data_IF_548739129316
#
_entry.id   IF_548739129316
#
_cell.length_a   1.000
_cell.length_b   1.000
_cell.length_c   1.000
_cell.angle_alpha   90.00
_cell.angle_beta   90.00
_cell.angle_gamma   90.00
#
_symmetry.space_group_name_H-M   'P 1'
#
loop_
_entity.id
_entity.type
_entity.pdbx_description
1 polymer ?
#
# COMPACT_ATOMS: atom_id res chain seq x y z
N UNK A 1 22.40 -9.07 -11.56
CA UNK A 1 22.22 -8.72 -10.21
C UNK A 1 21.46 -9.94 -9.45
N UNK A 2 21.96 -10.88 -8.89
CA UNK A 2 20.97 -11.57 -8.11
C UNK A 2 19.91 -10.92 -6.81
N UNK A 3 18.86 -11.10 -6.70
CA UNK A 3 17.68 -10.32 -5.77
C UNK A 3 17.49 -11.05 -4.96
N UNK A 4 18.43 -10.68 -4.00
CA UNK A 4 18.39 -11.50 -2.73
C UNK A 4 17.36 -11.26 -1.46
N UNK A 5 16.20 -12.56 -1.57
CA UNK A 5 15.01 -12.04 -0.53
C UNK A 5 15.70 -11.84 0.95
N UNK A 6 14.71 -10.95 1.90
CA UNK A 6 15.07 -10.40 2.97
C UNK A 6 14.34 -10.91 4.04
N UNK A 7 14.81 -11.86 4.70
CA UNK A 7 13.77 -12.70 5.77
C UNK A 7 13.41 -11.53 6.94
N UNK A 8 13.89 -10.82 6.95
CA UNK A 8 14.04 -9.70 8.17
C UNK A 8 13.91 -8.29 7.25
N UNK A 9 13.20 -7.44 6.92
CA UNK A 9 13.06 -5.97 6.14
C UNK A 9 14.10 -4.87 7.10
N UNK A 10 15.04 -4.29 6.51
CA UNK A 10 16.05 -2.62 6.88
C UNK A 10 14.73 -2.44 7.83
N UNK A 11 14.62 -1.70 9.34
CA UNK A 11 13.71 -1.05 9.58
C UNK A 11 13.75 0.62 9.23
N UNK A 12 14.69 0.92 8.17
CA UNK A 12 14.71 2.09 6.78
C UNK A 12 13.47 2.02 6.11
N UNK A 13 13.54 0.67 5.66
CA UNK A 13 12.22 0.19 4.63
C UNK A 13 10.78 0.60 5.06
N UNK A 14 10.86 0.11 6.46
CA UNK A 14 9.94 0.30 6.88
C UNK A 14 9.24 1.74 7.38
N UNK A 15 10.20 2.59 7.92
CA UNK A 15 9.52 3.72 8.09
C UNK A 15 9.34 4.42 6.46
N UNK A 16 10.24 4.31 5.80
CA UNK A 16 10.21 4.99 4.53
C UNK A 16 9.21 4.64 4.26
N UNK A 17 8.52 3.58 3.90
CA UNK A 17 7.09 2.99 3.00
C UNK A 17 6.15 3.63 3.67
N UNK A 18 5.83 3.76 5.23
CA UNK A 18 5.10 4.28 6.09
C UNK A 18 4.90 5.58 5.96
N UNK A 19 6.05 6.57 6.36
CA UNK A 19 6.09 7.72 5.79
C UNK A 19 5.09 8.37 4.61
N UNK A 20 5.87 7.32 3.58
CA UNK A 20 4.82 7.53 2.41
C UNK A 20 3.62 7.22 2.37
N UNK A 21 3.01 6.32 2.73
CA UNK A 21 1.65 6.02 3.29
C UNK A 21 0.77 6.95 3.60
N UNK A 22 1.80 7.40 5.10
CA UNK A 22 0.78 8.30 6.25
C UNK A 22 0.91 9.60 5.41
N UNK A 23 1.77 9.99 4.42
CA UNK A 23 1.93 11.17 3.51
C UNK A 23 0.91 11.46 2.95
N UNK A 24 0.04 10.56 2.08
CA UNK A 24 -0.67 10.29 1.25
C UNK A 24 -2.20 10.28 1.60
N UNK A 25 -2.23 10.37 3.10
CA UNK A 25 -3.36 10.37 4.28
C UNK A 25 -3.34 11.49 4.21
N UNK A 26 -2.55 11.91 4.65
CA UNK A 26 -2.76 13.33 5.57
C UNK A 26 -2.87 13.99 4.62
N UNK A 27 -2.26 14.23 3.27
CA UNK A 27 -2.60 15.65 1.56
C UNK A 27 -3.63 15.26 1.80
N UNK A 28 -4.44 13.90 1.76
CA UNK A 28 -5.90 13.43 1.37
C UNK A 28 -6.76 13.96 2.24
N UNK A 29 -6.71 13.81 3.42
CA UNK A 29 -7.67 14.03 5.03
C UNK A 29 -7.63 15.68 4.71
N UNK A 30 -6.41 16.44 4.49
CA UNK A 30 -5.90 18.03 4.36
C UNK A 30 -6.88 18.83 2.95
N UNK A 31 -6.66 17.69 2.12
CA UNK A 31 -7.50 18.20 0.74
C UNK A 31 -9.04 17.85 1.17
N UNK A 32 -9.64 16.87 1.43
CA UNK A 32 -11.02 16.89 1.65
C UNK A 32 -11.81 17.50 3.20
N UNK A 33 -10.62 18.44 4.09
CA UNK A 33 -11.02 19.11 4.91
C UNK A 33 -11.35 20.52 4.21
N UNK A 34 -11.36 21.04 3.11
CA UNK A 34 -12.23 22.05 2.70
C UNK A 34 -13.73 22.03 1.72
N UNK A 35 -13.97 20.68 2.17
CA UNK A 35 -15.84 20.25 2.76
C UNK A 35 -16.09 20.15 3.81
N UNK A 36 -15.27 20.07 4.96
CA UNK A 36 -15.38 20.06 6.53
C UNK A 36 -14.63 19.12 7.14
N UNK A 37 -14.49 18.91 8.39
CA UNK A 37 -14.34 18.21 9.15
C UNK A 37 -14.31 16.55 8.96
N UNK A 38 -16.01 16.76 9.06
CA UNK A 38 -16.78 15.30 8.80
C UNK A 38 -15.84 14.14 7.39
N UNK A 39 -15.40 14.76 6.51
CA UNK A 39 -15.17 14.20 5.06
C UNK A 39 -13.64 13.81 5.46
N UNK A 40 -12.49 14.62 6.26
CA UNK A 40 -11.82 14.19 6.75
C UNK A 40 -11.41 13.17 7.50
N UNK A 41 -12.54 13.07 8.35
CA UNK A 41 -12.83 11.94 9.51
C UNK A 41 -13.54 10.45 9.00
N UNK A 42 -14.08 11.10 8.00
CA UNK A 42 -14.81 9.66 7.38
C UNK A 42 -13.36 8.94 6.65
N UNK A 43 -12.79 9.95 5.72
CA UNK A 43 -11.82 9.76 4.95
C UNK A 43 -10.75 8.82 5.72
N UNK A 44 -10.15 9.32 6.50
CA UNK A 44 -9.18 8.42 7.21
C UNK A 44 -10.22 7.41 8.28
N UNK A 45 -10.92 7.27 8.68
CA UNK A 45 -11.81 6.13 9.16
C UNK A 45 -11.37 4.96 8.08
N UNK A 46 -11.61 5.51 6.67
CA UNK A 46 -11.74 4.32 5.38
C UNK A 46 -9.81 3.90 5.59
N UNK A 47 -8.99 4.67 5.07
CA UNK A 47 -7.77 4.16 5.35
C UNK A 47 -7.51 3.42 6.39
N UNK A 48 -8.01 3.79 7.54
CA UNK A 48 -7.86 2.75 8.93
C UNK A 48 -8.79 1.43 8.60
N UNK A 49 -10.07 1.87 7.96
CA UNK A 49 -10.24 0.16 7.83
C UNK A 49 -9.55 -0.75 6.91
N UNK A 50 -9.11 -0.07 6.01
CA UNK A 50 -8.41 -0.98 4.77
C UNK A 50 -6.86 -1.42 5.80
N UNK A 51 -6.46 -0.73 6.27
CA UNK A 51 -5.28 -1.48 6.77
C UNK A 51 -5.52 -2.74 7.63
N UNK A 52 -6.65 -2.58 8.59
CA UNK A 52 -7.58 -3.81 8.85
C UNK A 52 -7.63 -4.47 8.40
N UNK A 53 -8.85 -4.48 7.65
CA UNK A 53 -8.81 -5.71 6.11
C UNK A 53 -7.94 -5.98 5.93
N UNK A 54 -6.58 -5.25 5.33
CA UNK A 54 -5.45 -6.27 4.77
C UNK A 54 -4.35 -6.81 6.17
N UNK A 55 -4.50 -6.72 7.46
CA UNK A 55 -4.04 -7.13 8.29
C UNK A 55 -4.64 -8.42 8.46
N UNK A 56 -6.31 -8.37 8.49
CA UNK A 56 -6.92 -9.48 8.66
C UNK A 56 -7.32 -10.81 7.84
N UNK A 57 -7.12 -10.21 5.97
CA UNK A 57 -7.39 -10.83 5.28
C UNK A 57 -6.31 -11.64 4.32
N UNK A 58 -5.28 -10.99 4.27
CA UNK A 58 -4.03 -10.73 3.68
C UNK A 58 -2.81 -10.84 4.31
N UNK A 59 -2.89 -10.11 5.48
CA UNK A 59 -1.19 -10.58 6.36
C UNK A 59 -1.22 -11.96 7.08
N UNK A 60 -2.58 -11.98 7.34
CA UNK A 60 -2.67 -13.34 8.39
C UNK A 60 -1.98 -14.64 7.56
N UNK A 61 -2.00 -14.96 6.32
CA UNK A 61 -1.75 -15.81 5.39
C UNK A 61 -0.43 -15.46 4.60
N UNK A 62 0.15 -14.40 5.00
CA UNK A 62 1.29 -13.95 4.30
C UNK A 62 2.51 -14.88 4.97
N UNK A 63 3.93 -15.18 4.62
CA UNK A 63 5.14 -15.50 4.87
C UNK A 63 5.79 -14.51 6.33
N UNK A 64 5.31 -13.72 5.72
CA UNK A 64 6.14 -12.44 6.77
C UNK A 64 4.87 -12.14 8.05
N UNK A 65 3.90 -12.85 8.44
CA UNK A 65 3.22 -12.82 9.74
C UNK A 65 4.22 -13.37 10.98
N UNK A 66 4.18 -12.31 11.78
CA UNK A 66 5.05 -12.54 12.85
C UNK A 66 6.52 -11.69 12.72
N UNK A 67 6.50 -11.56 11.36
CA UNK A 67 8.28 -10.84 11.17
C UNK A 67 7.95 -9.40 10.72
N UNK A 68 9.19 -8.83 10.30
CA UNK A 68 9.17 -7.98 9.72
C UNK A 68 9.22 -7.90 8.00
N UNK A 69 8.06 -7.13 7.75
CA UNK A 69 7.95 -7.49 6.06
C UNK A 69 8.29 -5.83 5.86
N UNK A 70 8.40 -5.08 4.66
CA UNK A 70 8.60 -3.86 3.87
C UNK A 70 8.03 -2.75 4.68
N UNK A 71 6.75 -3.38 5.10
CA UNK A 71 5.18 -2.16 5.50
C UNK A 71 5.40 -2.03 7.00
N UNK A 72 6.01 -3.22 7.78
CA UNK A 72 5.86 -3.77 9.53
C UNK A 72 4.58 -4.61 9.30
N UNK A 73 3.73 -4.61 8.50
CA UNK A 73 2.14 -4.82 8.86
C UNK A 73 2.15 -6.53 9.39
N UNK A 74 3.22 -7.48 9.00
CA UNK A 74 3.64 -8.48 9.48
C UNK A 74 3.74 -9.22 10.71
N UNK A 75 4.35 -8.36 11.48
CA UNK A 75 4.72 -7.46 13.11
C UNK A 75 3.61 -7.72 13.72
N UNK A 76 2.79 -6.71 12.88
CA UNK A 76 1.50 -6.07 13.75
C UNK A 76 0.56 -7.29 13.84
N UNK A 77 0.66 -8.02 12.09
CA UNK A 77 -0.32 -8.95 12.25
C UNK A 77 -0.39 -9.96 13.05
N UNK A 78 0.93 -10.82 13.45
CA UNK A 78 1.39 -11.46 14.41
C UNK A 78 1.42 -11.32 16.06
N UNK A 79 0.85 -9.89 16.19
CA UNK A 79 0.47 -9.67 17.44
C UNK A 79 -1.10 -9.57 18.08
N UNK A 80 -1.45 -9.42 16.40
CA UNK A 80 -2.91 -9.05 16.58
C UNK A 80 -4.34 -10.32 15.95
N UNK A 81 -3.70 -11.15 15.35
CA UNK A 81 -4.36 -12.24 14.73
C UNK A 81 -3.60 -13.51 15.40
N UNK A 82 -4.14 -14.88 14.47
CA UNK A 82 -3.12 -15.92 14.29
C UNK A 82 -2.44 -16.21 13.13
N UNK A 83 -1.83 -16.73 13.04
CA UNK A 83 -1.43 -17.48 11.72
C UNK A 83 -2.39 -18.27 10.64
N UNK A 84 -2.62 -17.64 9.69
CA UNK A 84 -3.50 -18.83 8.48
C UNK A 84 -1.92 -19.36 7.86
N UNK A 85 -2.54 -20.02 6.64
CA UNK A 85 -2.10 -21.10 5.59
C UNK A 85 -1.46 -20.04 4.37
N UNK A 86 0.00 -19.79 4.43
CA UNK A 86 0.95 -19.41 3.40
C UNK A 86 0.66 -19.71 1.69
N UNK A 87 -0.27 -21.07 1.99
CA UNK A 87 -0.90 -21.47 0.45
C UNK A 87 -2.15 -20.76 0.10
N UNK A 88 -2.70 -20.81 0.84
CA UNK A 88 -4.62 -19.97 0.99
C UNK A 88 -4.09 -18.46 -0.22
N UNK A 89 -2.77 -17.73 0.51
CA UNK A 89 -2.15 -16.70 -0.37
C UNK A 89 -1.77 -17.02 -1.36
N UNK A 90 -0.80 -18.03 -1.64
CA UNK A 90 -0.46 -17.94 -3.07
C UNK A 90 -1.51 -18.37 -4.46
N UNK A 91 -2.39 -19.31 -3.76
CA UNK A 91 -4.00 -19.31 -4.94
C UNK A 91 -4.63 -17.98 -5.05
N UNK A 92 -4.31 -17.28 -3.89
CA UNK A 92 -5.38 -15.80 -4.23
C UNK A 92 -5.21 -15.64 -5.20
N UNK A 93 -6.42 -14.80 -6.17
CA UNK A 93 -6.04 -14.11 -7.81
C UNK A 93 -7.03 -12.93 -7.11
N UNK A 94 -6.00 -11.92 -7.25
CA UNK A 94 -6.26 -9.93 -7.07
C UNK A 94 -6.99 -10.04 -8.27
N UNK A 95 -8.30 -9.49 -7.20
CA UNK A 95 -9.60 -9.04 -8.12
C UNK A 95 -9.94 -7.72 -8.50
N UNK A 96 -10.65 -6.81 -9.06
CA UNK A 96 -10.90 -5.41 -8.54
C UNK A 96 -11.51 -5.38 -7.12
N UNK A 97 -11.98 -5.76 -6.62
CA UNK A 97 -12.27 -6.45 -5.49
C UNK A 97 -11.31 -5.70 -4.13
N UNK A 98 -10.18 -6.29 -4.59
CA UNK A 98 -9.06 -5.85 -3.81
C UNK A 98 -8.62 -4.54 -3.98
N UNK A 99 -8.32 -4.74 -5.52
CA UNK A 99 -7.42 -3.33 -6.20
C UNK A 99 -8.50 -1.78 -6.21
N UNK A 100 -9.68 -2.20 -5.91
CA UNK A 100 -10.85 -0.90 -6.39
C UNK A 100 -10.69 0.14 -4.83
N UNK A 101 -10.77 -0.48 -3.87
CA UNK A 101 -10.57 -0.20 -2.67
C UNK A 101 -9.50 1.08 -2.13
N UNK A 102 -8.26 0.27 -2.51
CA UNK A 102 -6.74 0.74 -2.65
C UNK A 102 -6.72 1.85 -3.91
N UNK A 103 -7.25 1.88 -4.43
CA UNK A 103 -7.83 3.17 -5.59
C UNK A 103 -8.38 4.47 -5.11
N UNK A 104 -9.12 4.33 -4.60
CA UNK A 104 -10.16 5.37 -3.87
C UNK A 104 -9.41 6.11 -2.87
N UNK A 105 -7.96 5.59 -1.86
CA UNK A 105 -7.57 6.44 -1.24
C UNK A 105 -6.68 7.47 -1.72
N UNK A 106 -6.68 7.21 -3.00
CA UNK A 106 -5.75 8.53 -4.09
C UNK A 106 -7.12 9.35 -4.59
N UNK A 107 -8.15 8.09 -5.10
CA UNK A 107 -9.51 8.83 -6.25
C UNK A 107 -10.07 9.75 -5.85
N UNK A 108 -10.82 9.73 -4.35
CA UNK A 108 -11.55 10.45 -3.68
C UNK A 108 -10.85 11.89 -3.10
N UNK A 109 -9.46 11.81 -2.45
CA UNK A 109 -9.21 12.85 -2.27
C UNK A 109 -8.79 13.87 -3.50
N UNK A 110 -7.90 12.93 -4.45
CA UNK A 110 -7.64 14.18 -5.87
C UNK A 110 -9.22 14.37 -6.89
N UNK A 111 -10.47 13.53 -6.62
CA UNK A 111 -11.55 14.21 -7.46
C UNK A 111 -11.73 15.35 -6.17
N UNK A 112 -12.05 14.95 -4.91
CA UNK A 112 -12.58 16.00 -4.06
C UNK A 112 -11.39 17.62 -4.22
N UNK A 113 -9.94 17.49 -4.50
CA UNK A 113 -9.42 18.36 -4.71
C UNK A 113 -9.39 19.21 -6.06
N UNK A 114 -9.78 18.57 -6.65
CA UNK A 114 -10.36 18.99 -8.30
C UNK A 114 -11.14 19.96 -8.31
N UNK A 115 -12.36 19.46 -7.54
CA UNK A 115 -13.58 20.26 -7.19
C UNK A 115 -13.51 21.59 -6.53
N UNK A 116 -12.73 21.70 -5.78
CA UNK A 116 -12.34 22.29 -4.52
C UNK A 116 -11.20 23.26 -5.49
N UNK A 117 -10.66 22.93 -6.46
CA UNK A 117 -9.66 24.33 -7.18
C UNK A 117 -10.62 24.67 -8.31
N UNK A 118 -11.85 24.14 -8.34
CA UNK A 118 -12.41 24.44 -9.98
C UNK A 118 -13.38 25.70 -8.99
N UNK A 119 -14.15 25.69 -7.66
CA UNK A 119 -15.06 26.35 -6.77
C UNK A 119 -14.02 27.66 -6.56
N UNK A 120 -12.82 27.44 -5.90
CA UNK A 120 -12.36 28.07 -5.27
C UNK A 120 -10.61 28.20 -5.86
N UNK A 121 -10.11 28.61 -7.13
CA UNK A 121 -8.60 28.13 -7.50
C UNK A 121 -7.78 28.76 -5.87
N UNK A 122 -6.80 28.14 -5.83
CA UNK A 122 -5.70 28.34 -4.55
C UNK A 122 -4.69 27.17 -5.25
N UNK A 123 -3.40 27.92 -5.77
CA UNK A 123 -2.29 27.86 -5.90
C UNK A 123 -1.50 26.71 -4.54
N UNK A 124 -1.92 26.54 -3.55
CA UNK A 124 -1.49 25.37 -2.86
C UNK A 124 -2.47 24.07 -3.04
N UNK A 125 -3.72 24.14 -2.73
CA UNK A 125 -4.21 22.92 -3.17
C UNK A 125 -4.03 22.43 -4.39
N UNK A 126 -3.79 22.97 -5.70
CA UNK A 126 -2.73 22.60 -7.18
C UNK A 126 -1.79 22.20 -6.60
N UNK A 127 -0.88 22.52 -5.77
CA UNK A 127 0.35 22.29 -5.62
C UNK A 127 0.29 20.51 -4.80
N UNK A 128 -0.22 20.77 -3.78
CA UNK A 128 -1.21 19.46 -2.77
C UNK A 128 -1.79 17.81 -3.43
N UNK A 129 -2.42 18.66 -4.88
CA UNK A 129 -3.25 17.61 -5.45
C UNK A 129 -1.53 17.07 -6.64
N UNK A 130 -1.34 18.23 -7.15
CA UNK A 130 0.32 17.28 -7.38
C UNK A 130 1.12 16.75 -6.87
N UNK A 131 1.52 16.60 -5.82
CA UNK A 131 2.60 16.28 -4.85
C UNK A 131 1.67 15.14 -4.45
N UNK A 132 -0.04 14.39 -3.72
CA UNK A 132 -0.81 13.47 -3.91
C UNK A 132 -0.76 12.67 -5.25
N UNK A 133 -0.72 13.06 -6.50
CA UNK A 133 -0.41 12.51 -7.98
C UNK A 133 1.21 11.66 -7.44
N UNK A 134 1.82 12.32 -7.90
CA UNK A 134 3.53 12.09 -7.56
C UNK A 134 3.77 11.26 -6.45
N UNK A 135 3.46 11.21 -5.28
CA UNK A 135 3.00 10.06 -4.12
C UNK A 135 2.90 8.84 -4.29
N UNK A 136 1.31 9.18 -4.97
CA UNK A 136 0.54 8.16 -5.02
C UNK A 136 0.87 6.95 -6.20
N UNK A 137 1.55 7.52 -7.44
CA UNK A 137 2.02 6.44 -8.46
C UNK A 137 3.16 6.48 -8.38
N UNK A 138 4.42 8.08 -8.49
CA UNK A 138 5.40 7.17 -8.37
C UNK A 138 6.38 6.95 -7.25
N UNK A 139 6.11 7.88 -5.95
CA UNK A 139 6.18 7.01 -5.01
C UNK A 139 6.23 5.66 -4.48
N UNK A 140 4.97 4.73 -4.95
CA UNK A 140 4.37 3.79 -4.41
C UNK A 140 5.36 2.71 -5.65
N UNK A 141 5.28 3.24 -7.12
CA UNK A 141 6.24 2.56 -7.97
C UNK A 141 7.62 2.11 -7.52
N UNK A 142 7.92 3.66 -7.06
CA UNK A 142 9.16 2.96 -6.74
C UNK A 142 9.65 2.42 -5.35
N UNK A 143 8.91 2.77 -4.21
CA UNK A 143 8.77 1.68 -2.59
C UNK A 143 8.50 0.33 -3.12
N UNK A 144 7.17 0.46 -3.53
CA UNK A 144 6.81 -1.01 -3.48
C UNK A 144 7.22 -1.97 -4.65
N UNK A 145 7.68 -1.47 -6.30
CA UNK A 145 8.32 -2.19 -7.10
C UNK A 145 9.98 -2.47 -6.54
N UNK A 146 10.74 -1.12 -6.27
CA UNK A 146 11.94 -1.41 -6.03
C UNK A 146 12.40 -2.05 -4.78
N UNK A 147 11.96 -1.63 -3.62
CA UNK A 147 12.22 -1.81 -2.61
C UNK A 147 11.60 -3.33 -2.09
N UNK A 148 10.23 -3.00 -1.96
CA UNK A 148 9.45 -4.01 -1.27
C UNK A 148 9.29 -5.08 -1.73
N UNK A 149 9.02 -5.17 -3.25
CA UNK A 149 8.43 -6.42 -3.65
C UNK A 149 9.51 -6.99 -4.77
N UNK A 150 10.68 -6.30 -4.77
CA UNK A 150 11.90 -6.79 -5.59
C UNK A 150 12.63 -7.78 -4.61
N UNK A 151 12.10 -7.40 -3.13
CA UNK A 151 13.53 -8.36 -2.12
C UNK A 151 12.27 -9.22 -1.64
N UNK A 152 11.17 -9.64 -2.04
CA UNK A 152 10.09 -10.13 -1.08
C UNK A 152 10.26 -11.58 -1.17
N UNK A 153 10.14 -12.42 0.19
CA UNK A 153 10.58 -13.88 0.42
C UNK A 153 9.04 -14.23 -0.21
N UNK A 154 7.85 -14.13 -0.25
CA UNK A 154 6.65 -14.10 -0.63
C UNK A 154 6.35 -14.17 -2.09
N UNK A 155 7.18 -13.29 -2.88
CA UNK A 155 7.28 -13.83 -4.49
C UNK A 155 7.66 -14.81 -4.77
N UNK A 156 8.90 -15.60 -4.17
CA UNK A 156 9.25 -17.20 -4.49
C UNK A 156 8.09 -17.95 -4.15
N UNK A 157 7.10 -18.10 -3.10
CA UNK A 157 6.47 -18.63 -3.16
C UNK A 157 4.71 -18.63 -3.47
N UNK A 158 4.62 -17.42 -4.52
CA UNK A 158 3.95 -17.04 -5.15
C UNK A 158 2.95 -15.96 -4.69
N UNK A 159 3.38 -14.15 -5.36
CA UNK A 159 2.50 -13.39 -4.67
C UNK A 159 1.85 -12.85 -6.02
N UNK A 160 0.44 -12.65 -5.72
CA UNK A 160 0.03 -12.20 -6.90
C UNK A 160 -0.34 -10.84 -6.98
N UNK A 161 0.08 -10.03 -5.79
CA UNK A 161 0.53 -8.58 -6.30
C UNK A 161 2.29 -8.30 -6.50
N UNK A 162 2.99 -9.13 -6.50
CA UNK A 162 4.01 -9.11 -7.43
C UNK A 162 3.74 -8.98 -9.25
N UNK A 163 3.01 -10.33 -9.00
CA UNK A 163 2.39 -10.50 -10.59
C UNK A 163 2.26 -9.33 -10.87
N UNK A 164 1.57 -8.12 -10.63
CA UNK A 164 0.72 -6.92 -11.18
C UNK A 164 2.40 -6.62 -11.37
N UNK A 165 3.07 -6.15 -10.79
CA UNK A 165 4.40 -5.19 -10.85
C UNK A 165 5.59 -5.52 -12.01
N UNK A 166 5.60 -7.47 -12.02
CA UNK A 166 6.77 -8.18 -12.81
C UNK A 166 6.42 -8.72 -14.25
N UNK A 167 5.03 -9.09 -13.91
CA UNK A 167 4.13 -9.73 -15.03
C UNK A 167 4.52 -11.43 -14.78
N UNK A 168 4.40 -11.86 -15.76
CA UNK A 168 4.58 -13.65 -15.46
C UNK A 168 6.19 -14.30 -14.73
N UNK A 169 6.97 -13.05 -14.87
CA UNK A 169 8.34 -13.52 -14.91
C UNK A 169 8.52 -13.46 -12.99
N UNK A 170 7.63 -13.14 -12.46
CA UNK A 170 7.38 -12.76 -10.86
C UNK A 170 7.61 -14.59 -10.55
N UNK A 171 6.67 -15.73 -11.22
CA UNK A 171 7.21 -17.35 -11.00
C UNK A 171 7.90 -17.83 -11.34
N UNK A 172 8.73 -17.62 -11.98
CA UNK A 172 10.01 -18.15 -11.89
C UNK A 172 11.20 -17.56 -10.98
N UNK A 173 11.42 -17.91 -9.54
CA UNK A 173 12.85 -17.68 -9.09
C UNK A 173 13.83 -18.35 -9.65
N UNK A 174 14.99 -17.84 -9.38
CA UNK A 174 16.45 -18.01 -10.16
C UNK A 174 16.11 -19.64 -10.38
N UNK A 175 16.64 -19.75 -11.42
CA UNK A 175 16.83 -21.11 -11.81
C UNK A 175 18.36 -21.67 -11.47
N UNK A 176 18.48 -22.87 -10.66
CA UNK A 176 19.87 -23.23 -10.19
C UNK A 176 21.00 -23.14 -11.67
#
# INVERSE_FOLDING_TARGET
>A
MEQVAYDRYPPWVVVLSNVLSISIWIIGAYILSGFGLLWSALYLAYCIWLEFRLLRHTCVDCWYHGRQCAFGKGRLCGLLFEKGDPAVFADRQIGWKDLVPDLMVFLIPFVGGIVLVVQRFSVSLALLLGALLILSFRGNALIRGKLAYAHCRQREMGCPAALLFFGKAAREGPRP
#
